data_IF_906047769766
#
_entry.id   IF_906047769766
#
_cell.length_a   1.000
_cell.length_b   1.000
_cell.length_c   1.000
_cell.angle_alpha   90.00
_cell.angle_beta   90.00
_cell.angle_gamma   90.00
#
_symmetry.space_group_name_H-M   'P 1'
#
loop_
_entity.id
_entity.type
_entity.pdbx_description
1 polymer ?
#
# COMPACT_ATOMS: atom_id res chain seq x y z
N UNK A 1 10.74 21.91 2.41
CA UNK A 1 10.00 20.78 2.90
C UNK A 1 11.06 20.04 3.49
N UNK A 2 10.08 19.72 5.07
CA UNK A 2 10.56 19.12 6.31
C UNK A 2 11.19 17.37 6.12
N UNK A 3 10.43 16.88 5.40
CA UNK A 3 10.09 15.37 5.42
C UNK A 3 9.68 15.03 3.81
N UNK A 4 10.53 13.88 3.12
CA UNK A 4 9.69 13.44 2.16
C UNK A 4 9.24 12.38 2.82
N UNK A 5 7.91 11.48 2.06
CA UNK A 5 7.53 10.15 2.55
C UNK A 5 7.97 9.41 1.40
N UNK A 6 8.52 7.99 1.37
CA UNK A 6 8.06 7.12 0.25
C UNK A 6 7.66 6.30 0.47
N UNK A 7 5.75 5.65 0.09
CA UNK A 7 5.32 4.90 0.39
C UNK A 7 6.09 3.95 -0.89
N UNK A 8 6.34 2.94 -0.68
CA UNK A 8 6.54 1.64 -1.59
C UNK A 8 6.54 0.49 -0.97
N UNK A 9 5.42 -0.52 -2.07
CA UNK A 9 4.65 -0.17 -1.96
C UNK A 9 3.39 0.67 -2.27
N UNK A 10 3.04 1.36 -3.37
CA UNK A 10 2.53 2.64 -2.96
C UNK A 10 0.70 2.24 -2.52
N UNK A 11 0.12 3.79 -1.98
CA UNK A 11 -1.32 3.02 -2.28
C UNK A 11 -1.93 4.48 -2.84
N UNK A 12 -3.04 4.66 -3.66
CA UNK A 12 -3.83 3.21 -4.17
C UNK A 12 -2.89 2.55 -5.03
N UNK A 13 -2.08 3.03 -5.89
CA UNK A 13 -1.57 1.98 -7.00
C UNK A 13 -0.86 0.94 -6.96
N UNK A 14 -0.39 0.80 -5.96
CA UNK A 14 0.33 -0.68 -6.50
C UNK A 14 1.49 -0.55 -6.51
N UNK A 15 2.29 0.26 -6.92
CA UNK A 15 3.52 0.53 -7.63
C UNK A 15 4.45 0.84 -6.54
N UNK A 16 5.81 -0.03 -7.02
CA UNK A 16 6.93 0.16 -6.62
C UNK A 16 7.98 0.64 -6.70
N UNK A 17 8.69 0.83 -5.90
CA UNK A 17 10.53 1.63 -6.38
C UNK A 17 11.22 0.83 -6.36
N UNK A 18 12.28 0.46 -6.58
CA UNK A 18 13.58 -0.32 -6.40
C UNK A 18 14.24 0.27 -5.20
N UNK A 19 15.02 -0.36 -4.49
CA UNK A 19 15.75 0.02 -3.99
C UNK A 19 17.00 1.44 -4.22
N UNK A 20 17.23 0.72 -5.54
CA UNK A 20 18.40 1.92 -6.46
C UNK A 20 17.55 3.05 -6.69
N UNK A 21 16.25 3.48 -7.14
CA UNK A 21 15.52 4.43 -7.27
C UNK A 21 15.24 5.38 -5.65
N UNK A 22 14.52 4.25 -4.48
CA UNK A 22 14.67 4.88 -3.87
C UNK A 22 15.49 5.89 -3.07
N UNK A 23 17.33 5.12 -3.14
CA UNK A 23 18.70 5.77 -2.72
C UNK A 23 18.47 7.07 -3.59
N UNK A 24 18.38 6.65 -4.93
CA UNK A 24 18.66 7.92 -5.52
C UNK A 24 17.63 9.17 -5.28
N UNK A 25 16.34 9.04 -5.58
CA UNK A 25 15.51 10.25 -4.75
C UNK A 25 15.93 10.63 -3.76
N UNK A 26 16.31 9.82 -2.43
CA UNK A 26 16.73 10.44 -1.40
C UNK A 26 18.14 11.10 -1.01
N UNK A 27 19.11 10.81 -2.28
CA UNK A 27 20.21 11.70 -2.55
C UNK A 27 19.44 12.87 -2.89
N UNK A 28 19.07 13.09 -3.73
CA UNK A 28 17.73 14.28 -4.76
C UNK A 28 17.34 14.83 -3.54
N UNK A 29 16.72 14.06 -2.85
CA UNK A 29 16.29 14.99 -1.68
C UNK A 29 17.04 15.71 -0.74
N UNK A 30 18.18 14.97 -0.35
CA UNK A 30 18.78 15.74 0.38
C UNK A 30 19.91 16.94 0.02
N UNK A 31 20.41 16.83 -1.49
CA UNK A 31 20.49 17.91 -2.23
C UNK A 31 20.18 18.73 -2.60
N UNK A 32 18.45 18.81 -2.26
CA UNK A 32 17.40 19.88 -2.45
C UNK A 32 17.11 20.31 -0.93
N UNK A 33 17.83 20.08 -0.04
CA UNK A 33 17.73 20.52 1.56
C UNK A 33 16.41 19.69 2.11
N UNK A 34 15.83 18.66 1.96
CA UNK A 34 15.05 17.90 2.34
C UNK A 34 15.63 17.85 3.77
N UNK A 35 15.73 17.56 5.12
CA UNK A 35 16.14 17.37 6.10
C UNK A 35 15.98 15.69 6.45
N UNK A 36 15.22 15.14 6.10
CA UNK A 36 14.90 13.75 6.32
C UNK A 36 13.66 13.25 5.39
N UNK A 37 14.14 11.58 4.98
CA UNK A 37 12.97 10.65 4.15
C UNK A 37 12.86 9.80 5.04
N UNK A 38 11.14 9.28 4.98
CA UNK A 38 10.99 8.43 6.00
C UNK A 38 9.98 7.42 4.59
N UNK A 39 10.78 6.04 4.84
CA UNK A 39 10.41 4.95 3.72
C UNK A 39 8.86 4.27 4.57
N UNK A 40 7.92 4.07 3.94
CA UNK A 40 6.73 3.35 4.43
C UNK A 40 6.79 2.64 3.71
N UNK A 41 7.26 1.20 4.15
CA UNK A 41 7.56 0.17 3.88
C UNK A 41 6.36 -1.23 4.07
N UNK A 42 5.39 -0.45 4.54
CA UNK A 42 4.41 -1.51 5.08
C UNK A 42 3.59 -2.40 4.70
N UNK A 43 3.72 -2.39 3.27
CA UNK A 43 3.18 -3.12 2.21
C UNK A 43 4.46 -4.15 1.22
N UNK A 44 5.82 -3.81 1.83
CA UNK A 44 7.10 -4.39 1.04
C UNK A 44 7.13 -5.73 1.13
N UNK A 45 5.97 -6.75 2.24
CA UNK A 45 6.24 -7.90 2.27
C UNK A 45 5.01 -8.71 1.59
N UNK A 46 4.11 -7.88 1.13
CA UNK A 46 2.50 -8.26 0.21
C UNK A 46 2.97 -8.17 -0.92
N UNK A 47 4.23 -8.89 -1.33
CA UNK A 47 4.57 -8.78 -2.92
C UNK A 47 4.81 -10.34 -3.36
N UNK A 48 4.65 -10.36 -4.71
CA UNK A 48 5.28 -11.90 -5.49
C UNK A 48 7.09 -11.68 -5.64
N UNK A 49 7.24 -10.68 -4.56
CA UNK A 49 9.08 -10.64 -5.13
C UNK A 49 9.55 -10.58 -3.38
N UNK A 50 11.11 -10.43 -3.74
CA UNK A 50 11.62 -10.36 -2.55
C UNK A 50 11.29 -9.14 -1.58
N UNK A 51 11.08 -8.77 -0.49
CA UNK A 51 10.66 -7.53 0.29
C UNK A 51 11.72 -6.83 0.20
N UNK A 52 11.88 -5.73 0.96
CA UNK A 52 12.99 -4.87 0.96
C UNK A 52 13.95 -5.25 2.17
N UNK A 53 15.61 -5.63 1.54
CA UNK A 53 16.61 -5.86 2.35
C UNK A 53 17.09 -4.59 3.31
N UNK A 54 16.75 -4.45 4.61
CA UNK A 54 16.99 -2.76 5.45
C UNK A 54 18.58 -2.93 5.62
N UNK A 55 18.63 -4.29 5.91
CA UNK A 55 20.74 -3.77 5.98
C UNK A 55 21.40 -3.85 4.82
N UNK A 56 21.01 -4.49 3.01
CA UNK A 56 21.19 -3.71 2.45
C UNK A 56 21.22 -2.32 1.83
N UNK A 57 20.02 -1.97 1.91
CA UNK A 57 19.53 -0.71 2.13
C UNK A 57 20.65 0.35 2.80
N UNK A 58 20.75 -0.57 4.15
CA UNK A 58 21.35 0.97 5.05
C UNK A 58 23.29 0.62 4.60
N UNK A 59 23.23 0.07 4.02
CA UNK A 59 24.72 -0.78 3.52
C UNK A 59 24.78 -0.02 2.22
N UNK A 60 23.98 1.02 1.79
CA UNK A 60 24.44 1.36 0.25
C UNK A 60 24.12 2.85 0.82
N UNK A 61 23.93 3.54 1.77
CA UNK A 61 23.96 5.04 2.25
C UNK A 61 24.99 5.26 3.24
N UNK A 62 25.56 6.37 2.97
CA UNK A 62 26.34 7.11 3.48
C UNK A 62 26.24 7.05 5.28
N UNK A 63 27.33 7.02 5.81
CA UNK A 63 26.57 7.52 7.67
C UNK A 63 26.01 8.59 7.94
N UNK A 64 25.93 9.58 7.12
CA UNK A 64 25.08 10.75 7.74
C UNK A 64 24.35 10.67 6.33
N UNK A 65 23.78 10.18 5.18
CA UNK A 65 22.51 9.69 4.90
C UNK A 65 21.61 8.77 5.74
N UNK A 66 22.26 8.06 6.91
CA UNK A 66 21.58 6.68 7.22
C UNK A 66 20.54 7.97 8.52
N UNK A 67 21.60 8.62 8.98
CA UNK A 67 20.76 9.25 10.06
C UNK A 67 19.56 10.08 9.73
N UNK A 68 19.46 10.66 8.49
CA UNK A 68 18.29 10.94 8.10
C UNK A 68 17.15 10.19 7.64
N UNK A 69 17.58 8.93 7.82
CA UNK A 69 16.48 8.18 7.11
C UNK A 69 15.87 7.63 8.01
N UNK A 70 14.27 7.39 7.97
CA UNK A 70 13.12 6.78 9.02
C UNK A 70 12.80 5.63 8.33
N UNK A 71 12.75 4.20 8.66
CA UNK A 71 12.03 3.49 8.14
C UNK A 71 10.86 2.94 8.83
N UNK A 72 9.87 3.21 8.23
CA UNK A 72 8.54 2.52 8.95
C UNK A 72 8.07 1.00 8.44
N UNK A 73 7.64 -0.29 9.09
CA UNK A 73 7.09 -1.47 8.86
C UNK A 73 6.68 -1.98 9.67
N UNK A 74 6.02 -2.94 9.51
CA UNK A 74 5.01 -3.89 10.91
C UNK A 74 4.24 -4.88 9.89
N UNK A 75 3.21 -5.83 11.40
CA UNK A 75 2.15 -6.90 10.98
C UNK A 75 1.45 -6.56 10.19
N UNK A 76 0.25 -5.19 9.85
CA UNK A 76 -0.62 -4.86 9.93
C UNK A 76 -1.17 -5.20 8.08
N UNK A 77 -0.28 -4.88 7.29
CA UNK A 77 -1.03 -5.49 6.14
C UNK A 77 -0.16 -6.89 6.24
N UNK A 78 1.10 -7.19 5.85
CA UNK A 78 2.09 -8.68 5.45
C UNK A 78 1.18 -9.84 6.25
N UNK A 79 0.74 -9.21 7.55
CA UNK A 79 0.28 -10.49 8.53
C UNK A 79 -1.21 -10.64 8.41
N UNK A 80 -2.22 -9.69 7.74
CA UNK A 80 -3.64 -9.24 7.72
C UNK A 80 -4.23 -9.01 9.13
N UNK A 81 -3.15 -8.29 9.86
CA UNK A 81 -3.17 -8.28 11.55
C UNK A 81 -3.22 -6.34 11.81
N UNK A 82 -4.46 -6.01 11.10
CA UNK A 82 -5.10 -4.43 11.07
C UNK A 82 -5.23 -4.28 12.54
N UNK A 83 -6.15 -4.99 13.42
CA UNK A 83 -6.37 -5.10 14.46
C UNK A 83 -5.63 -4.87 15.78
N UNK A 84 -4.42 -5.71 15.39
CA UNK A 84 -3.35 -5.99 16.61
C UNK A 84 -2.55 -4.77 16.93
N UNK A 85 -2.77 -3.64 16.03
CA UNK A 85 -2.24 -1.79 15.89
C UNK A 85 -0.75 -2.40 16.29
N UNK A 86 -0.04 -2.57 15.41
CA UNK A 86 1.34 -2.71 15.97
C UNK A 86 1.92 -2.34 14.48
N UNK A 87 3.21 -1.64 14.50
CA UNK A 87 4.30 -1.20 13.69
C UNK A 87 5.77 -0.57 14.15
N UNK A 88 6.31 -0.86 13.90
CA UNK A 88 7.88 -0.41 14.57
C UNK A 88 8.47 0.69 13.32
N UNK A 89 9.56 0.96 14.05
CA UNK A 89 10.04 2.29 13.38
C UNK A 89 11.68 1.84 13.40
N UNK A 90 12.68 2.14 12.27
CA UNK A 90 13.99 2.25 12.51
C UNK A 90 14.66 3.29 11.99
N UNK A 91 15.45 4.06 12.80
CA UNK A 91 16.05 5.13 12.61
C UNK A 91 17.17 5.41 13.84
N UNK A 92 18.15 6.66 13.16
CA UNK A 92 18.75 6.51 14.19
C UNK A 92 18.29 7.26 15.90
N UNK A 93 19.39 6.87 16.63
CA UNK A 93 18.77 6.89 18.22
C UNK A 93 18.62 8.65 17.91
N UNK A 94 18.91 9.68 17.63
CA UNK A 94 18.32 11.15 17.59
C UNK A 94 17.21 11.28 17.35
N UNK A 95 16.55 10.50 16.23
CA UNK A 95 15.41 10.78 15.80
C UNK A 95 14.45 9.63 17.02
N UNK A 96 14.60 8.40 17.15
CA UNK A 96 14.45 7.15 18.33
C UNK A 96 13.77 8.63 19.61
N UNK A 97 14.94 8.97 20.48
CA UNK A 97 14.77 9.88 21.41
C UNK A 97 13.80 10.96 20.88
N UNK A 98 13.82 11.42 19.80
CA UNK A 98 12.67 12.82 19.45
C UNK A 98 11.31 12.25 19.74
N UNK A 99 10.72 10.50 18.65
CA UNK A 99 9.80 10.32 18.57
C UNK A 99 9.47 10.08 20.29
N UNK A 100 10.23 9.36 20.87
CA UNK A 100 9.49 9.14 22.19
C UNK A 100 9.16 10.07 23.02
N UNK A 101 10.28 11.21 23.12
CA UNK A 101 9.59 12.24 23.79
C UNK A 101 8.36 13.34 23.67
N UNK A 102 8.11 12.38 22.60
CA UNK A 102 6.80 13.25 21.52
C UNK A 102 5.25 12.53 22.05
N UNK A 103 5.84 10.91 21.30
CA UNK A 103 4.68 9.77 21.63
C UNK A 103 4.88 9.59 23.19
N UNK A 104 3.36 10.49 23.89
CA UNK A 104 3.78 10.17 25.26
C UNK A 104 2.56 9.43 25.46
N UNK A 105 1.85 8.57 26.03
CA UNK A 105 0.31 8.15 26.33
C UNK A 105 -0.64 7.31 25.41
N UNK A 106 -0.74 8.09 24.08
CA UNK A 106 -1.41 7.62 22.80
C UNK A 106 -0.73 6.77 22.07
N UNK A 107 0.34 5.87 22.24
CA UNK A 107 0.71 5.33 20.79
C UNK A 107 1.52 4.14 21.83
N UNK A 108 0.89 3.40 22.97
CA UNK A 108 1.79 2.02 23.10
C UNK A 108 1.10 0.84 22.54
N UNK A 109 2.49 0.73 21.77
CA UNK A 109 1.68 -0.97 21.43
C UNK A 109 1.32 -1.65 22.84
N UNK A 110 0.47 -2.95 22.50
CA UNK A 110 -0.20 -3.30 24.33
C UNK A 110 0.64 -4.53 24.25
N UNK A 111 0.93 -5.11 24.96
CA UNK A 111 2.04 -6.54 25.31
C UNK A 111 1.72 -7.49 24.19
N UNK A 112 0.27 -7.57 24.11
CA UNK A 112 -0.22 -8.87 22.85
C UNK A 112 0.25 -8.18 21.58
N UNK A 113 0.03 -7.58 21.37
CA UNK A 113 0.63 -6.71 20.12
C UNK A 113 1.74 -7.20 19.58
N UNK A 114 3.05 -6.52 20.80
CA UNK A 114 3.99 -7.13 20.62
C UNK A 114 4.35 -8.46 20.65
N UNK A 115 3.95 -9.32 21.34
CA UNK A 115 4.07 -10.68 21.49
C UNK A 115 3.52 -11.59 20.31
N UNK A 116 2.93 -10.83 19.38
CA UNK A 116 1.72 -11.22 18.12
C UNK A 116 3.56 -11.03 17.24
N UNK A 117 3.86 -9.69 16.86
CA UNK A 117 4.59 -9.11 16.13
C UNK A 117 5.97 -10.08 16.59
N UNK A 118 6.70 -10.44 17.84
CA UNK A 118 7.58 -10.93 18.09
C UNK A 118 7.84 -12.73 17.45
N UNK A 119 6.25 -13.45 17.89
CA UNK A 119 6.31 -14.84 17.28
C UNK A 119 6.31 -14.97 16.29
N UNK A 120 5.65 -13.87 15.07
CA UNK A 120 5.94 -14.09 13.51
C UNK A 120 7.44 -13.55 12.92
N UNK A 121 8.41 -12.65 13.68
CA UNK A 121 9.33 -12.63 13.57
C UNK A 121 10.50 -13.72 13.73
N UNK A 122 10.23 -14.02 15.22
CA UNK A 122 11.09 -16.04 15.41
C UNK A 122 10.56 -17.12 14.68
N UNK A 123 9.32 -17.04 14.31
CA UNK A 123 8.79 -18.24 13.28
C UNK A 123 9.52 -17.79 11.69
N UNK A 124 10.59 -16.67 11.83
CA UNK A 124 10.47 -16.63 9.93
C UNK A 124 9.32 -15.55 9.36
N UNK A 125 9.51 -14.02 8.94
CA UNK A 125 8.39 -13.54 8.54
C UNK A 125 7.63 -14.11 7.54
N UNK A 126 8.42 -14.45 6.44
CA UNK A 126 7.89 -14.96 5.23
C UNK A 126 7.35 -16.09 5.46
N UNK A 127 7.36 -17.36 5.94
CA UNK A 127 6.60 -18.56 6.81
C UNK A 127 5.62 -17.73 7.59
N UNK A 128 5.58 -16.79 8.17
CA UNK A 128 4.54 -16.12 9.06
C UNK A 128 3.43 -15.48 7.94
N UNK A 129 3.91 -15.27 6.79
CA UNK A 129 2.93 -14.04 5.83
C UNK A 129 2.20 -14.77 4.96
N UNK A 130 2.89 -15.79 4.70
CA UNK A 130 2.45 -17.22 3.47
C UNK A 130 1.15 -17.18 3.25
N UNK A 131 0.07 -17.41 4.65
CA UNK A 131 -1.16 -17.99 4.24
C UNK A 131 -2.00 -16.44 3.93
N UNK A 132 -1.64 -14.97 3.73
CA UNK A 132 -1.80 -13.80 3.32
C UNK A 132 -1.40 -13.25 1.71
N UNK A 133 0.26 -13.66 1.85
CA UNK A 133 0.32 -13.07 0.28
C UNK A 133 0.28 -14.25 -1.12
N UNK A 134 -0.07 -15.38 -0.07
CA UNK A 134 -0.66 -16.75 -1.65
C UNK A 134 -1.74 -16.47 -1.78
N UNK A 135 -2.88 -16.10 -1.05
CA UNK A 135 -4.15 -15.60 -1.90
C UNK A 135 -4.05 -14.44 -2.19
N UNK A 136 -3.31 -13.50 -1.54
CA UNK A 136 -3.50 -11.87 -2.42
C UNK A 136 -2.78 -12.13 -3.85
N UNK A 137 -1.80 -12.56 -3.93
CA UNK A 137 -1.27 -12.80 -5.32
C UNK A 137 -2.17 -13.83 -6.36
N UNK A 138 -2.65 -14.77 -5.89
CA UNK A 138 -4.43 -15.60 -6.61
C UNK A 138 -5.22 -14.31 -7.01
N UNK A 139 -5.32 -13.62 -6.08
CA UNK A 139 -6.50 -12.28 -6.16
C UNK A 139 -6.01 -11.46 -7.25
N UNK A 140 -4.76 -10.53 -7.12
CA UNK A 140 -4.20 -10.32 -7.93
C UNK A 140 -4.28 -10.78 -8.96
N UNK A 141 -3.99 -11.74 -9.61
CA UNK A 141 -4.00 -12.14 -10.91
C UNK A 141 -5.55 -12.79 -11.34
N UNK A 142 -6.51 -12.34 -10.95
CA UNK A 142 -7.65 -12.90 -11.02
C UNK A 142 -8.03 -11.25 -11.55
N UNK A 143 -7.61 -9.97 -10.84
CA UNK A 143 -7.88 -8.75 -11.36
C UNK A 143 -7.05 -8.20 -12.21
N UNK A 144 -5.55 -8.83 -12.74
CA UNK A 144 -5.31 -8.71 -13.78
C UNK A 144 -5.71 -8.92 -15.25
N UNK A 145 -5.89 -10.51 -15.16
CA UNK A 145 -7.09 -10.99 -16.19
C UNK A 145 -8.64 -10.23 -16.63
N UNK A 146 -9.17 -9.75 -15.67
CA UNK A 146 -10.14 -8.84 -15.75
C UNK A 146 -9.81 -8.08 -16.45
N UNK A 147 -8.80 -6.89 -16.15
CA UNK A 147 -8.58 -5.91 -16.24
C UNK A 147 -7.68 -5.99 -18.02
N UNK A 148 -7.13 -7.06 -18.64
CA UNK A 148 -6.45 -6.99 -19.82
C UNK A 148 -7.83 -7.45 -20.80
N UNK A 149 -9.10 -8.62 -20.18
CA UNK A 149 -9.89 -8.99 -21.03
C UNK A 149 -11.17 -7.76 -21.37
N UNK A 150 -11.14 -6.60 -20.57
CA UNK A 150 -11.78 -5.72 -20.87
C UNK A 150 -11.15 -4.51 -21.36
N UNK A 151 -9.90 -4.88 -21.38
CA UNK A 151 -9.27 -3.55 -22.01
C UNK A 151 -9.03 -2.01 -21.11
N UNK A 152 -9.43 -2.68 -19.79
CA UNK A 152 -9.65 -0.92 -18.53
C UNK A 152 -8.03 -0.98 -18.78
N UNK A 153 -7.93 0.98 -18.63
CA UNK A 153 -6.48 1.31 -18.22
C UNK A 153 -6.16 1.64 -16.89
N UNK A 154 -5.00 0.67 -16.49
CA UNK A 154 -4.81 0.25 -14.88
C UNK A 154 -3.32 0.64 -14.74
N UNK A 155 -3.22 0.83 -13.73
CA UNK A 155 -2.36 0.66 -12.54
C UNK A 155 -2.13 -0.43 -11.57
N UNK A 156 -1.70 -1.92 -11.73
CA UNK A 156 -1.72 -2.88 -10.99
C UNK A 156 0.02 -3.12 -10.88
N UNK A 157 0.30 -2.52 -9.71
CA UNK A 157 1.70 -2.95 -8.89
C UNK A 157 1.53 -4.43 -7.88
N UNK A 158 2.02 -3.87 -6.90
CA UNK A 158 1.69 -4.90 -5.92
C UNK A 158 1.35 -4.77 -4.50
N UNK A 159 1.20 -5.84 -3.59
CA UNK A 159 0.61 -4.81 -2.44
C UNK A 159 -1.20 -5.46 -2.84
N UNK A 160 -2.05 -4.77 -2.31
CA UNK A 160 -3.93 -4.48 -1.80
C UNK A 160 -4.63 -4.08 -3.13
N UNK A 161 -4.11 -3.25 -3.81
CA UNK A 161 -4.99 -2.55 -4.34
C UNK A 161 -4.66 -2.55 -6.34
N UNK A 162 -5.83 -2.47 -6.88
CA UNK A 162 -5.38 -1.63 -7.88
C UNK A 162 -5.89 -0.52 -8.25
N UNK A 163 -5.66 0.00 -9.20
CA UNK A 163 -6.23 1.52 -9.15
C UNK A 163 -6.28 1.70 -11.02
N UNK A 164 -7.61 1.96 -10.86
CA UNK A 164 -8.08 1.74 -12.92
C UNK A 164 -8.78 2.54 -13.22
N UNK A 165 -8.99 3.23 -14.43
CA UNK A 165 -9.43 4.36 -15.19
C UNK A 165 -10.96 3.60 -15.38
N UNK A 166 -12.04 4.57 -15.25
CA UNK A 166 -13.34 4.12 -15.34
C UNK A 166 -13.90 5.59 -16.23
N UNK A 167 -13.30 6.36 -16.89
CA UNK A 167 -13.49 7.29 -17.79
C UNK A 167 -14.72 7.11 -18.96
N UNK A 168 -14.36 5.95 -19.85
CA UNK A 168 -15.36 5.69 -20.64
C UNK A 168 -16.80 5.61 -20.24
N UNK A 169 -16.74 5.10 -19.05
CA UNK A 169 -18.21 4.11 -18.28
C UNK A 169 -18.90 5.49 -17.93
N UNK A 170 -18.06 6.65 -17.04
CA UNK A 170 -18.56 8.15 -16.46
C UNK A 170 -19.12 8.51 -17.66
N UNK A 171 -18.34 9.05 -18.66
CA UNK A 171 -19.00 9.67 -19.60
C UNK A 171 -20.26 9.24 -20.31
N UNK A 172 -20.28 8.17 -20.93
CA UNK A 172 -22.09 7.57 -21.03
C UNK A 172 -22.85 7.59 -20.15
N UNK A 173 -22.34 7.74 -18.77
CA UNK A 173 -23.29 8.35 -17.69
C UNK A 173 -23.61 9.36 -16.84
N UNK A 174 -22.97 10.34 -17.69
CA UNK A 174 -22.80 11.62 -17.19
C UNK A 174 -22.20 12.13 -16.38
N UNK A 175 -21.50 11.30 -15.84
CA UNK A 175 -20.91 11.45 -14.66
C UNK A 175 -19.58 11.87 -14.82
N UNK A 176 -18.80 12.66 -13.64
CA UNK A 176 -17.55 13.52 -13.51
C UNK A 176 -16.47 13.08 -12.37
N UNK A 177 -17.20 12.16 -11.73
CA UNK A 177 -15.95 11.66 -10.30
C UNK A 177 -16.62 10.24 -9.69
N UNK A 178 -15.94 9.80 -10.12
CA UNK A 178 -16.06 7.59 -9.70
C UNK A 178 -16.87 7.54 -7.88
N UNK A 179 -16.71 9.05 -7.12
CA UNK A 179 -17.88 8.95 -5.39
C UNK A 179 -18.99 8.45 -6.35
N UNK A 180 -19.75 9.82 -7.15
CA UNK A 180 -20.96 9.05 -7.42
C UNK A 180 -21.36 7.61 -8.26
N UNK A 181 -20.56 6.93 -8.81
CA UNK A 181 -20.47 5.68 -9.20
C UNK A 181 -19.92 4.57 -8.27
N UNK A 182 -19.27 5.35 -7.64
CA UNK A 182 -19.23 4.36 -6.14
C UNK A 182 -20.07 4.44 -5.41
N UNK A 183 -20.80 5.63 -5.17
CA UNK A 183 -22.65 5.19 -4.40
C UNK A 183 -23.33 3.93 -5.19
N UNK A 184 -23.47 3.90 -6.44
CA UNK A 184 -24.33 3.30 -7.46
C UNK A 184 -23.74 1.87 -7.10
N UNK A 185 -22.26 1.47 -7.51
CA UNK A 185 -22.16 0.28 -6.92
C UNK A 185 -22.49 -0.51 -5.09
N UNK A 186 -22.49 0.57 -4.57
CA UNK A 186 -22.93 0.18 -2.62
C UNK A 186 -23.78 0.08 -2.80
N UNK A 187 -25.14 0.56 -3.40
CA UNK A 187 -26.10 0.66 -3.10
C UNK A 187 -27.48 0.02 -4.03
N UNK A 188 -26.76 -0.70 -5.15
CA UNK A 188 -27.35 -2.02 -6.01
C UNK A 188 -26.36 -2.97 -6.40
N UNK A 189 -25.50 -2.97 -6.56
CA UNK A 189 -24.63 -4.23 -6.57
C UNK A 189 -23.66 -4.51 -5.32
N UNK A 190 -24.20 -3.80 -4.40
CA UNK A 190 -23.17 -4.53 -3.00
C UNK A 190 -21.65 -4.52 -3.21
N UNK A 191 -21.18 -3.35 -3.81
CA UNK A 191 -19.58 -3.49 -4.08
C UNK A 191 -19.28 -2.24 -3.66
N UNK A 192 -18.20 -2.11 -2.34
CA UNK A 192 -17.85 -1.11 -2.14
C UNK A 192 -16.73 -0.86 -2.71
N UNK A 193 -15.69 0.43 -3.32
CA UNK A 193 -14.65 0.66 -3.92
C UNK A 193 -14.20 2.38 -3.07
N UNK A 194 -12.78 2.58 -3.12
CA UNK A 194 -12.38 3.71 -2.88
C UNK A 194 -12.47 4.92 -4.20
N UNK A 195 -12.99 6.04 -4.27
CA UNK A 195 -12.94 6.85 -4.88
C UNK A 195 -11.36 7.32 -5.20
N UNK A 196 -11.23 7.78 -6.23
CA UNK A 196 -9.76 8.15 -7.08
C UNK A 196 -9.43 9.49 -6.23
N UNK A 197 -10.68 10.38 -6.53
CA UNK A 197 -10.54 11.72 -5.75
C UNK A 197 -10.51 11.78 -4.39
N UNK A 198 -10.62 11.07 -3.51
CA UNK A 198 -10.02 10.70 -2.45
C UNK A 198 -8.49 10.82 -2.11
N UNK A 199 -7.57 10.77 -3.26
CA UNK A 199 -6.29 10.46 -3.15
C UNK A 199 -5.92 11.57 -3.86
N UNK A 200 -5.67 12.66 -5.05
CA UNK A 200 -5.76 13.36 -5.43
C UNK A 200 -6.90 13.78 -6.50
N UNK A 201 -7.05 15.14 -6.96
CA UNK A 201 -7.76 15.50 -7.96
C UNK A 201 -7.90 14.92 -9.35
N UNK A 202 -6.34 14.65 -9.46
CA UNK A 202 -6.17 14.17 -10.82
C UNK A 202 -6.86 12.45 -10.78
N UNK A 203 -6.96 12.08 -9.38
CA UNK A 203 -7.60 10.53 -9.70
C UNK A 203 -9.54 10.41 -9.69
N UNK A 204 -9.93 11.99 -10.10
CA UNK A 204 -11.19 11.67 -10.14
C UNK A 204 -12.28 10.65 -10.96
N UNK A 205 -11.29 10.26 -12.13
CA UNK A 205 -12.04 9.12 -12.75
C UNK A 205 -11.88 7.89 -12.90
N UNK A 206 -10.91 8.12 -11.85
CA UNK A 206 -10.36 6.26 -11.05
C UNK A 206 -11.11 5.99 -9.99
N UNK A 207 -10.75 4.58 -9.46
CA UNK A 207 -10.99 4.53 -8.61
C UNK A 207 -9.98 2.91 -7.57
N UNK A 208 -9.56 3.17 -6.73
CA UNK A 208 -9.04 2.02 -6.32
C UNK A 208 -9.61 0.66 -5.86
N UNK A 209 -9.94 -0.41 -6.09
CA UNK A 209 -10.21 -1.45 -5.92
C UNK A 209 -9.08 -2.55 -5.00
N UNK A 210 -9.53 -3.41 -3.85
CA UNK A 210 -8.79 -4.01 -2.96
C UNK A 210 -9.16 -5.36 -3.73
N UNK A 211 -8.14 -6.49 -3.50
CA UNK A 211 -8.12 -7.58 -3.55
C UNK A 211 -8.06 -8.77 -2.46
N UNK A 212 -7.50 -7.77 -1.28
CA UNK A 212 -7.50 -8.45 -0.19
C UNK A 212 -8.38 -9.26 0.26
N UNK A 213 -8.68 -10.23 -0.59
CA UNK A 213 -10.34 -10.83 -0.52
C UNK A 213 -9.38 -12.56 -1.53
N UNK A 214 -10.49 -14.01 -0.88
CA UNK A 214 -10.14 -14.51 -1.34
C UNK A 214 -10.37 -13.95 -3.44
N UNK A 215 -9.41 -15.64 -4.08
CA UNK A 215 -9.59 -15.28 -5.50
C UNK A 215 -11.13 -15.22 -6.37
N UNK A 216 -11.59 -16.13 -5.15
CA UNK A 216 -13.52 -16.16 -5.74
C UNK A 216 -14.39 -15.16 -5.67
N UNK A 217 -13.81 -14.91 -3.81
CA UNK A 217 -14.89 -13.55 -3.29
C UNK A 217 -14.53 -12.27 -4.86
N UNK A 218 -13.17 -12.17 -5.03
CA UNK A 218 -12.54 -11.10 -6.19
C UNK A 218 -13.56 -11.37 -7.12
N UNK A 219 -13.32 -12.52 -7.69
CA UNK A 219 -13.69 -12.34 -9.11
C UNK A 219 -15.41 -12.01 -9.35
N UNK A 220 -16.35 -12.84 -7.89
CA UNK A 220 -17.43 -12.58 -7.71
C UNK A 220 -17.58 -11.06 -7.33
N UNK A 221 -16.47 -9.76 -7.30
CA UNK A 221 -16.83 -8.88 -6.93
C UNK A 221 -16.59 -7.99 -8.52
N UNK A 222 -15.41 -8.44 -9.44
CA UNK A 222 -15.40 -8.05 -10.73
C UNK A 222 -16.52 -8.06 -10.93
N UNK A 223 -17.30 -9.14 -10.89
CA UNK A 223 -18.68 -9.88 -11.96
C UNK A 223 -19.78 -8.98 -11.82
N UNK A 224 -19.84 -8.40 -10.61
CA UNK A 224 -20.86 -6.96 -10.13
C UNK A 224 -20.51 -5.85 -10.67
N UNK A 225 -18.80 -5.99 -10.92
CA UNK A 225 -18.58 -4.37 -11.30
C UNK A 225 -18.47 -4.05 -12.49
N UNK A 226 -18.91 -5.09 -13.60
CA UNK A 226 -18.92 -5.44 -14.74
C UNK A 226 -20.35 -5.25 -15.19
N UNK A 227 -21.04 -5.65 -14.77
CA UNK A 227 -22.35 -5.59 -14.76
C UNK A 227 -22.89 -4.37 -14.49
N UNK A 228 -22.59 -3.57 -13.55
CA UNK A 228 -22.49 -1.88 -13.27
C UNK A 228 -21.75 -1.07 -14.43
N UNK A 229 -20.69 -1.25 -15.11
CA UNK A 229 -20.59 -0.85 -16.23
C UNK A 229 -20.87 -1.23 -17.48
N UNK A 230 -21.81 -2.30 -17.43
CA UNK A 230 -22.46 -2.19 -18.67
C UNK A 230 -23.83 -2.37 -19.06
N UNK A 231 -23.78 -1.29 -18.08
CA UNK A 231 -25.59 -1.37 -17.63
C UNK A 231 -25.42 0.14 -17.66
N UNK A 232 -24.06 1.04 -18.39
CA UNK A 232 -24.48 2.77 -18.26
C UNK A 232 -24.70 3.06 -20.11
#
# INVERSE_FOLDING_TARGET
>A
LALLVITSPDNPTGRSMSADDQIALTRSAFAAGVPFVLFDWIYHRVTDGSPMDLNAFLGALEPEERERCIFLDGITKSLGASNTRNAHLVASERVVKFIQSRASHAVIPTFHSQAVAMAAYRMGFDRAAAPIVGPTNASRKVVEEFLEEHEIRHILGKGYYAFFDLSPWLERAGMTDTADFGAVLAQRYGLAVVPGSYFSEFGKRWIRFSYATPPDVTAGALARMWEALSAQ
#
